data_IF_952200808028
#
_entry.id   IF_952200808028
#
_cell.length_a   1.000
_cell.length_b   1.000
_cell.length_c   1.000
_cell.angle_alpha   90.00
_cell.angle_beta   90.00
_cell.angle_gamma   90.00
#
_symmetry.space_group_name_H-M   'P 1'
#
loop_
_entity.id
_entity.type
_entity.pdbx_description
1 polymer ?
#
# COMPACT_ATOMS: atom_id res chain seq x y z
N UNK A 1 -32.43 -32.87 -16.26
CA UNK A 1 -33.20 -32.51 -14.81
C UNK A 1 -31.98 -32.91 -14.33
N UNK A 2 -31.59 -32.16 -13.31
CA UNK A 2 -31.72 -30.74 -12.86
C UNK A 2 -30.40 -30.09 -12.57
N UNK A 3 -29.95 -28.92 -12.75
CA UNK A 3 -29.93 -27.60 -13.10
C UNK A 3 -30.71 -27.34 -11.25
N UNK A 4 -29.48 -26.60 -10.95
CA UNK A 4 -29.05 -25.26 -9.91
C UNK A 4 -29.57 -24.79 -8.46
N UNK A 5 -28.80 -24.06 -7.75
CA UNK A 5 -28.13 -23.27 -8.09
C UNK A 5 -27.14 -23.27 -6.68
N UNK A 6 -26.22 -22.13 -6.76
CA UNK A 6 -25.81 -20.81 -6.29
C UNK A 6 -25.82 -20.94 -4.73
N UNK A 7 -24.46 -20.89 -4.02
CA UNK A 7 -23.79 -20.61 -2.70
C UNK A 7 -23.88 -18.85 -2.87
N UNK A 8 -24.59 -18.36 -3.10
CA UNK A 8 -24.04 -16.70 -2.76
C UNK A 8 -23.60 -16.19 -1.20
N UNK A 9 -21.79 -15.87 -1.55
CA UNK A 9 -21.54 -15.18 -0.72
C UNK A 9 -21.75 -13.98 -1.11
N UNK A 10 -22.57 -13.12 -0.81
CA UNK A 10 -22.62 -11.77 -0.84
C UNK A 10 -22.19 -11.06 0.22
N UNK A 11 -20.67 -10.46 -0.03
CA UNK A 11 -19.80 -10.04 0.60
C UNK A 11 -20.08 -8.61 -0.08
N UNK A 12 -20.97 -7.81 -0.25
CA UNK A 12 -20.54 -6.49 -1.48
C UNK A 12 -19.62 -5.78 -0.54
N UNK A 13 -18.77 -5.67 -1.45
CA UNK A 13 -17.88 -4.67 -0.99
C UNK A 13 -18.18 -3.45 -2.31
N UNK A 14 -19.52 -2.88 -2.75
CA UNK A 14 -19.54 -1.92 -3.20
C UNK A 14 -20.07 -0.22 -2.84
N UNK A 15 -18.73 0.65 -3.40
CA UNK A 15 -18.85 1.34 -2.27
C UNK A 15 -19.56 2.82 -2.33
N UNK A 16 -19.60 4.13 -1.57
CA UNK A 16 -18.56 4.78 -2.36
C UNK A 16 -17.76 6.17 -1.62
N UNK A 17 -16.82 6.44 -2.36
CA UNK A 17 -16.13 8.27 -2.13
C UNK A 17 -15.79 8.42 -0.21
N UNK A 18 -14.60 8.54 -0.54
CA UNK A 18 -14.25 9.21 0.76
C UNK A 18 -14.42 8.47 1.97
N UNK A 19 -13.41 7.96 2.50
CA UNK A 19 -12.98 7.79 4.11
C UNK A 19 -11.13 8.50 4.02
N UNK A 20 -10.98 9.31 4.10
CA UNK A 20 -9.92 9.01 4.10
C UNK A 20 -9.48 9.24 5.53
N UNK A 21 -9.00 8.12 6.29
CA UNK A 21 -8.38 7.58 7.36
C UNK A 21 -7.70 8.35 8.42
N UNK A 22 -7.94 9.70 8.35
CA UNK A 22 -6.80 10.43 8.87
C UNK A 22 -6.82 9.79 10.65
N UNK A 23 -5.95 8.68 10.26
CA UNK A 23 -5.32 8.32 11.88
C UNK A 23 -4.98 9.27 12.81
N UNK A 24 -5.54 9.43 14.08
CA UNK A 24 -5.35 9.97 14.35
C UNK A 24 -3.96 9.50 14.52
N UNK A 25 -2.92 10.26 14.35
CA UNK A 25 -1.53 9.80 14.24
C UNK A 25 -1.13 10.38 15.84
N UNK A 26 -2.24 10.73 17.14
CA UNK A 26 -1.52 11.12 18.20
C UNK A 26 -1.58 10.00 19.29
N UNK A 27 -1.98 8.87 18.93
CA UNK A 27 -2.31 7.55 20.11
C UNK A 27 -1.57 6.06 19.68
N UNK A 28 -1.53 5.77 17.93
CA UNK A 28 -1.54 4.56 17.95
C UNK A 28 -0.33 4.09 17.52
N UNK A 29 0.73 5.46 17.62
CA UNK A 29 2.24 5.11 17.39
C UNK A 29 3.11 4.26 18.50
N UNK A 30 2.53 3.76 19.91
CA UNK A 30 2.99 3.27 20.75
C UNK A 30 3.92 2.18 20.41
N UNK A 31 4.91 2.24 18.97
CA UNK A 31 5.59 0.98 18.98
C UNK A 31 6.71 0.80 19.89
N UNK A 32 6.26 -0.05 20.55
CA UNK A 32 6.72 -0.96 21.65
C UNK A 32 8.29 -1.27 21.51
N UNK A 33 9.07 -0.59 21.09
CA UNK A 33 11.26 -1.54 20.33
C UNK A 33 11.20 -2.00 21.50
N UNK A 34 10.74 -3.12 21.94
CA UNK A 34 11.37 -4.01 23.08
C UNK A 34 13.00 -3.90 22.27
N UNK A 35 13.81 -3.47 23.13
CA UNK A 35 15.60 -3.70 22.68
C UNK A 35 15.93 -4.91 23.89
N UNK A 36 15.45 -5.78 23.24
CA UNK A 36 16.53 -7.14 24.05
C UNK A 36 18.16 -7.17 23.92
N UNK A 37 18.79 -7.26 25.29
CA UNK A 37 20.05 -7.35 25.26
C UNK A 37 21.20 -5.82 24.54
N UNK A 38 21.13 -5.29 25.00
CA UNK A 38 22.72 -4.30 25.54
C UNK A 38 22.39 -3.13 26.52
N UNK A 39 23.52 -3.23 27.32
CA UNK A 39 23.14 -1.57 28.16
C UNK A 39 23.78 -0.38 27.47
N UNK A 40 22.31 -0.28 26.95
CA UNK A 40 22.24 1.41 25.61
C UNK A 40 20.98 1.67 26.64
N UNK A 41 21.09 3.16 27.01
CA UNK A 41 20.34 3.35 28.17
C UNK A 41 19.38 4.06 26.71
N UNK A 42 18.00 3.77 26.95
CA UNK A 42 16.74 4.13 25.45
C UNK A 42 16.47 5.52 25.54
N UNK A 43 17.09 5.79 24.17
CA UNK A 43 17.41 7.26 23.95
C UNK A 43 16.16 7.87 23.91
N UNK A 44 15.36 7.57 24.15
CA UNK A 44 13.73 7.96 24.81
C UNK A 44 14.15 8.63 26.03
N UNK A 45 14.58 8.45 27.09
CA UNK A 45 15.54 8.56 28.56
C UNK A 45 16.24 9.74 28.37
N UNK A 46 16.88 10.32 27.39
CA UNK A 46 17.60 11.37 27.05
C UNK A 46 17.29 12.81 25.81
N UNK A 47 17.31 13.61 26.86
CA UNK A 47 16.50 14.87 25.24
C UNK A 47 16.87 15.10 24.40
N UNK A 48 17.70 14.78 24.14
CA UNK A 48 18.33 14.55 21.95
C UNK A 48 17.72 13.90 21.80
N UNK A 49 17.54 12.51 22.34
CA UNK A 49 16.86 11.37 21.76
C UNK A 49 15.46 11.70 21.54
N UNK A 50 14.62 12.13 22.66
CA UNK A 50 13.33 12.75 22.24
C UNK A 50 13.43 13.73 21.10
N UNK A 51 14.02 14.92 20.99
CA UNK A 51 13.99 15.63 20.19
C UNK A 51 14.68 15.33 18.57
N UNK A 52 15.07 14.11 17.87
CA UNK A 52 15.35 13.48 17.15
C UNK A 52 13.86 12.13 16.80
N UNK A 53 13.24 11.29 17.57
CA UNK A 53 11.87 11.02 17.62
C UNK A 53 10.46 12.44 17.04
N UNK A 54 11.04 13.63 17.45
CA UNK A 54 9.89 14.38 17.42
C UNK A 54 9.97 15.26 16.02
N UNK A 55 11.39 15.25 15.96
CA UNK A 55 11.80 15.31 14.43
C UNK A 55 11.07 14.24 12.98
N UNK A 56 11.65 12.92 13.57
CA UNK A 56 11.21 12.25 12.97
C UNK A 56 9.56 11.58 12.76
N UNK A 57 9.28 12.02 13.59
CA UNK A 57 7.90 12.33 13.52
C UNK A 57 7.02 13.55 12.84
N UNK A 58 7.66 14.99 12.74
CA UNK A 58 7.70 15.67 11.86
C UNK A 58 7.43 15.17 10.35
N UNK A 59 9.04 14.69 9.98
CA UNK A 59 9.23 14.51 8.92
C UNK A 59 8.53 13.60 8.13
N UNK A 60 7.86 12.69 8.60
CA UNK A 60 7.05 11.28 8.28
C UNK A 60 5.57 12.21 8.04
N UNK A 61 4.86 13.02 8.97
CA UNK A 61 3.72 13.85 8.51
C UNK A 61 4.26 15.07 7.67
N UNK A 62 4.57 15.64 7.12
CA UNK A 62 5.21 16.00 6.06
C UNK A 62 5.02 15.27 4.75
N UNK A 63 5.76 14.16 4.71
CA UNK A 63 5.95 13.23 3.87
C UNK A 63 4.22 12.65 3.51
N UNK A 64 3.84 12.08 4.30
CA UNK A 64 2.37 11.82 4.19
C UNK A 64 1.75 12.79 3.51
N UNK A 65 1.77 14.32 3.82
CA UNK A 65 0.88 15.18 3.15
C UNK A 65 1.32 15.75 1.46
N UNK A 66 2.38 15.57 1.48
CA UNK A 66 2.90 15.20 -0.04
C UNK A 66 2.97 14.32 -0.84
N UNK A 67 2.76 12.89 -0.29
CA UNK A 67 2.40 11.59 -1.18
C UNK A 67 0.73 11.60 -1.24
N UNK A 68 -0.11 12.43 -0.25
CA UNK A 68 -1.42 11.86 -0.21
C UNK A 68 -1.80 12.21 -1.91
N UNK A 69 -1.48 13.26 -2.48
CA UNK A 69 -1.83 13.79 -3.51
C UNK A 69 -1.71 12.97 -4.98
N UNK A 70 -0.28 12.37 -4.83
CA UNK A 70 0.09 11.26 -5.71
C UNK A 70 -0.26 9.72 -5.93
N UNK A 71 -0.77 9.67 -4.51
CA UNK A 71 -1.36 8.60 -4.17
C UNK A 71 -2.60 8.80 -5.15
N UNK A 72 -3.30 9.96 -4.64
CA UNK A 72 -4.36 10.08 -5.41
C UNK A 72 -4.47 10.01 -7.00
N UNK A 73 -3.48 10.35 -7.47
CA UNK A 73 -3.12 10.26 -9.11
C UNK A 73 -3.32 9.05 -9.29
N UNK A 74 -2.18 8.64 -9.21
CA UNK A 74 -1.68 7.14 -9.50
C UNK A 74 -3.14 6.15 -9.27
N UNK A 75 -4.00 6.55 -8.41
CA UNK A 75 -5.57 5.52 -8.07
C UNK A 75 -6.09 6.10 -9.28
N UNK A 76 -6.52 7.33 -9.59
CA UNK A 76 -7.10 8.12 -11.11
C UNK A 76 -6.77 7.30 -12.31
N UNK A 77 -5.61 7.48 -12.45
CA UNK A 77 -4.46 6.64 -13.56
C UNK A 77 -4.87 5.26 -13.63
N UNK A 78 -4.38 4.40 -12.59
CA UNK A 78 -5.25 3.06 -12.56
C UNK A 78 -6.76 2.52 -12.52
N UNK A 79 -7.23 2.92 -12.32
CA UNK A 79 -8.95 3.16 -12.90
C UNK A 79 -9.16 3.04 -14.14
N UNK A 80 -7.88 3.79 -15.13
CA UNK A 80 -8.63 4.45 -16.19
C UNK A 80 -7.93 3.32 -16.87
N UNK A 81 -6.81 3.07 -16.58
CA UNK A 81 -5.63 1.72 -17.28
C UNK A 81 -6.48 0.22 -17.26
N UNK A 82 -6.32 -0.55 -18.51
CA UNK A 82 -6.98 -1.56 -18.10
C UNK A 82 -6.59 -2.94 -17.41
N UNK A 83 -4.93 -2.77 -17.87
CA UNK A 83 -3.72 -3.32 -16.92
C UNK A 83 -3.78 -3.69 -15.67
N UNK A 84 -3.72 -2.20 -14.99
CA UNK A 84 -3.79 -2.25 -13.59
C UNK A 84 -5.32 -2.02 -13.66
N UNK A 85 -6.32 -2.44 -13.68
CA UNK A 85 -7.68 -2.98 -13.32
C UNK A 85 -7.61 -4.23 -13.42
N UNK A 86 -6.89 -5.18 -14.55
CA UNK A 86 -6.87 -6.81 -14.38
C UNK A 86 -6.19 -7.35 -13.12
N UNK A 87 -4.96 -6.20 -12.69
CA UNK A 87 -4.11 -6.86 -11.91
C UNK A 87 -4.23 -6.43 -10.33
N UNK A 88 -5.48 -5.70 -10.16
CA UNK A 88 -5.92 -5.24 -8.54
C UNK A 88 -7.32 -6.19 -8.65
N UNK A 89 -8.01 -6.80 -9.65
CA UNK A 89 -9.09 -7.76 -9.99
C UNK A 89 -8.56 -9.09 -9.66
N UNK A 90 -7.43 -9.29 -9.84
CA UNK A 90 -6.83 -10.92 -9.63
C UNK A 90 -5.56 -11.30 -9.06
N UNK A 91 -5.22 -10.20 -8.49
CA UNK A 91 -3.78 -10.47 -7.42
C UNK A 91 -4.21 -9.82 -5.99
N UNK A 92 -4.54 -10.41 -4.85
CA UNK A 92 -4.17 -10.42 -3.57
C UNK A 92 -3.07 -9.48 -2.94
N UNK A 93 -3.50 -8.26 -2.32
CA UNK A 93 -2.75 -7.29 -2.04
C UNK A 93 -2.46 -6.11 -3.11
N UNK A 94 -2.58 -6.54 -4.21
CA UNK A 94 -2.13 -5.53 -5.48
C UNK A 94 -3.28 -4.28 -5.28
N UNK A 95 -3.03 -3.00 -4.80
CA UNK A 95 -3.69 -1.67 -4.88
C UNK A 95 -2.98 -1.01 -5.68
N UNK A 96 -3.80 0.27 -6.28
CA UNK A 96 -3.31 0.83 -7.70
C UNK A 96 -2.40 1.41 -7.56
N UNK A 97 -1.17 1.65 -6.36
CA UNK A 97 -0.29 1.71 -6.32
C UNK A 97 1.08 0.93 -7.32
N UNK A 98 0.82 0.18 -6.53
CA UNK A 98 1.71 -1.82 -6.89
C UNK A 98 1.39 -2.36 -8.10
N UNK A 99 -0.07 -1.81 -8.67
CA UNK A 99 -0.69 -2.26 -10.18
C UNK A 99 0.04 -1.38 -11.24
N UNK A 100 0.34 0.38 -10.85
CA UNK A 100 0.88 1.05 -11.80
C UNK A 100 2.41 0.98 -11.80
N UNK A 101 2.99 0.78 -10.57
CA UNK A 101 4.42 0.36 -10.50
C UNK A 101 4.95 -0.85 -11.55
N UNK A 102 3.77 -2.47 -10.80
CA UNK A 102 3.61 -3.62 -12.18
C UNK A 102 3.99 -3.31 -13.88
N UNK A 103 2.66 -2.65 -13.71
CA UNK A 103 2.55 -1.67 -15.20
C UNK A 103 3.72 -1.10 -16.01
N UNK A 104 4.07 -0.26 -14.96
CA UNK A 104 5.14 0.43 -15.48
C UNK A 104 6.42 -0.36 -15.58
N UNK A 105 7.03 -1.06 -14.92
CA UNK A 105 8.01 -2.05 -14.83
C UNK A 105 8.07 -3.46 -15.92
N UNK A 106 6.64 -3.64 -16.57
CA UNK A 106 6.24 -4.39 -17.93
C UNK A 106 6.46 -3.47 -19.00
N UNK A 107 6.13 -2.33 -18.84
CA UNK A 107 5.91 -1.56 -20.38
C UNK A 107 4.64 -2.12 -20.92
N UNK A 108 4.34 -2.28 -22.38
CA UNK A 108 3.82 -3.10 -23.11
C UNK A 108 3.44 -4.47 -23.03
N UNK A 109 2.73 -4.94 -22.47
CA UNK A 109 2.52 -6.59 -22.34
C UNK A 109 2.23 -7.12 -23.14
N UNK A 110 2.06 -6.29 -24.27
CA UNK A 110 1.98 -7.50 -25.87
C UNK A 110 3.08 -8.08 -26.46
N UNK A 111 4.01 -7.13 -25.55
CA UNK A 111 5.39 -7.91 -26.15
C UNK A 111 5.44 -9.37 -26.03
N UNK A 112 4.79 -9.84 -25.47
CA UNK A 112 5.17 -11.12 -24.56
C UNK A 112 4.40 -11.82 -25.19
N UNK A 113 4.43 -13.14 -25.24
CA UNK A 113 3.54 -14.18 -25.92
C UNK A 113 2.97 -14.97 -24.76
N UNK A 114 3.84 -15.41 -23.42
CA UNK A 114 3.41 -15.97 -22.12
C UNK A 114 3.86 -14.80 -21.27
N UNK A 115 3.56 -15.11 -20.05
CA UNK A 115 3.58 -14.85 -18.73
C UNK A 115 4.85 -15.04 -18.41
N UNK A 116 5.39 -16.33 -18.66
CA UNK A 116 6.66 -16.57 -18.51
C UNK A 116 8.07 -15.86 -19.22
N UNK A 117 7.78 -15.64 -20.25
CA UNK A 117 8.57 -14.18 -21.12
C UNK A 117 9.11 -13.45 -20.63
N UNK A 118 8.48 -12.76 -19.56
CA UNK A 118 8.21 -11.46 -18.75
C UNK A 118 10.00 -11.80 -17.22
N UNK A 119 9.76 -13.09 -17.30
CA UNK A 119 10.44 -13.70 -16.34
C UNK A 119 11.89 -13.79 -16.75
N UNK A 120 13.01 -13.56 -16.36
CA UNK A 120 14.44 -13.62 -16.58
C UNK A 120 14.80 -15.09 -15.63
N UNK A 121 14.55 -16.01 -16.50
CA UNK A 121 15.05 -17.28 -16.15
C UNK A 121 16.81 -17.17 -15.83
N UNK A 122 17.54 -17.41 -14.82
CA UNK A 122 19.08 -17.52 -14.14
C UNK A 122 19.53 -18.51 -14.12
#
# INVERSE_FOLDING_TARGET
MASEPDAVMAGAFNGPGAHSRRVRLGEANRFRVATRGRSHRPLRDHAAGRELVELGLRMIDALDQELAPLTRELGVFARRQAGCRALIASLYGVGPVSATAILAELGDARRFSSSDDAVRHA
#
